data_IF_638965667931
#
_entry.id   IF_638965667931
#
_cell.length_a   1.000
_cell.length_b   1.000
_cell.length_c   1.000
_cell.angle_alpha   90.00
_cell.angle_beta   90.00
_cell.angle_gamma   90.00
#
_symmetry.space_group_name_H-M   'P 1'
#
loop_
_entity.id
_entity.type
_entity.pdbx_description
1 polymer ?
#
# COMPACT_ATOMS: atom_id res chain seq x y z
N UNK A 1 -8.08 29.53 -12.78
CA UNK A 1 -7.68 28.04 -12.42
C UNK A 1 -9.79 27.58 -11.93
N UNK A 2 -9.71 26.49 -12.35
CA UNK A 2 -10.68 25.57 -12.01
C UNK A 2 -10.84 25.26 -10.93
N UNK A 3 -12.31 24.81 -10.06
CA UNK A 3 -12.63 24.14 -8.97
C UNK A 3 -11.70 23.13 -8.94
N UNK A 4 -12.21 22.52 -9.57
CA UNK A 4 -11.51 20.70 -9.89
C UNK A 4 -9.56 20.94 -9.06
N UNK A 5 -8.81 22.03 -10.17
CA UNK A 5 -8.03 21.93 -9.66
C UNK A 5 -7.07 22.54 -8.58
N UNK A 6 -8.26 23.47 -8.16
CA UNK A 6 -7.95 23.86 -6.37
C UNK A 6 -8.02 23.34 -5.59
N UNK A 7 -9.18 22.19 -5.39
CA UNK A 7 -9.00 20.87 -4.99
C UNK A 7 -8.43 19.68 -4.75
N UNK A 8 -7.64 19.95 -5.91
CA UNK A 8 -6.72 19.17 -6.29
C UNK A 8 -5.04 19.27 -5.05
N UNK A 9 -4.67 20.92 -5.90
CA UNK A 9 -3.85 20.93 -5.24
C UNK A 9 -3.60 21.64 -3.77
N UNK A 10 -4.72 21.67 -3.02
CA UNK A 10 -4.50 21.88 -1.66
C UNK A 10 -5.27 21.27 -0.76
N UNK A 11 -5.85 20.00 -1.14
CA UNK A 11 -5.61 18.75 -0.10
C UNK A 11 -4.45 17.83 -0.10
N UNK A 12 -4.39 17.97 1.18
CA UNK A 12 -2.99 16.86 1.56
C UNK A 12 -3.82 15.72 1.85
N UNK A 13 -5.00 15.30 2.24
CA UNK A 13 -5.48 14.43 3.08
C UNK A 13 -6.02 13.45 1.88
N UNK A 14 -6.53 14.10 0.75
CA UNK A 14 -6.52 12.97 -0.82
C UNK A 14 -5.13 12.71 -0.77
N UNK A 15 -3.96 13.90 -0.81
CA UNK A 15 -2.87 13.31 -1.73
C UNK A 15 -2.05 12.51 -0.99
N UNK A 16 -2.21 12.24 0.51
CA UNK A 16 -1.71 11.16 1.29
C UNK A 16 -2.44 9.94 1.24
N UNK A 17 -3.83 10.25 0.96
CA UNK A 17 -4.28 8.58 0.41
C UNK A 17 -4.04 7.78 -0.49
N UNK A 18 -3.78 8.97 -1.69
CA UNK A 18 -3.25 8.17 -2.98
C UNK A 18 -1.86 7.97 -2.60
N UNK A 19 -1.08 8.63 -1.99
CA UNK A 19 0.43 7.83 -2.23
C UNK A 19 0.50 6.62 -1.25
N UNK A 20 0.25 6.26 -0.08
CA UNK A 20 -0.70 4.92 0.29
C UNK A 20 -1.20 4.06 -1.01
N UNK A 21 -2.48 4.59 -1.26
CA UNK A 21 -2.75 3.20 -2.41
C UNK A 21 -1.88 3.14 -3.49
N UNK A 22 -0.61 4.19 -4.07
CA UNK A 22 -0.05 3.73 -4.92
C UNK A 22 1.47 2.59 -4.32
N UNK A 23 1.29 3.13 -3.25
CA UNK A 23 2.43 1.63 -3.04
C UNK A 23 1.58 0.53 -2.24
N UNK A 24 0.30 0.39 -2.45
CA UNK A 24 -0.07 -0.95 -2.52
C UNK A 24 -0.38 -1.83 -3.70
N UNK A 25 0.21 -0.63 -4.82
CA UNK A 25 -0.14 -1.28 -6.41
C UNK A 25 -1.72 -0.82 -6.76
N UNK A 26 -2.37 -0.22 -5.90
CA UNK A 26 -3.90 -0.16 -6.34
C UNK A 26 -4.73 1.66 -7.01
N UNK A 27 -3.22 2.13 -7.14
CA UNK A 27 -3.72 3.62 -7.88
C UNK A 27 -4.13 3.48 -9.46
N UNK A 28 -4.81 4.19 -9.93
CA UNK A 28 -5.26 4.33 -11.12
C UNK A 28 -4.51 5.49 -12.05
N UNK A 29 -4.68 5.68 -12.96
CA UNK A 29 -4.12 6.71 -14.20
C UNK A 29 -4.44 8.26 -13.96
N UNK A 30 -5.77 8.27 -13.37
CA UNK A 30 -6.31 9.63 -13.33
C UNK A 30 -5.75 10.30 -12.23
N UNK A 31 -6.07 8.58 -10.92
CA UNK A 31 -5.29 9.28 -9.75
C UNK A 31 -3.25 9.65 -9.43
N UNK A 32 -2.72 9.07 -9.94
CA UNK A 32 -1.66 8.69 -10.41
C UNK A 32 -0.98 10.54 -11.25
N UNK A 33 -2.04 10.87 -12.07
CA UNK A 33 -1.85 12.17 -12.50
C UNK A 33 -2.34 13.56 -11.32
N UNK A 34 -3.27 13.32 -10.52
CA UNK A 34 -3.53 14.03 -9.61
C UNK A 34 -2.77 14.21 -9.02
N UNK A 35 -2.21 13.09 -8.15
CA UNK A 35 -1.33 12.97 -7.08
C UNK A 35 0.03 13.75 -7.73
N UNK A 36 0.68 13.87 -9.06
CA UNK A 36 1.78 14.51 -9.60
C UNK A 36 1.62 15.82 -9.42
N UNK A 37 0.54 16.61 -10.05
CA UNK A 37 -0.22 17.89 -9.52
C UNK A 37 0.14 18.43 -8.33
N UNK A 38 -0.87 17.61 -7.33
CA UNK A 38 -0.60 17.91 -6.06
C UNK A 38 1.02 18.18 -5.48
N UNK A 39 1.89 16.90 -5.98
CA UNK A 39 3.29 16.68 -5.27
C UNK A 39 3.68 17.92 -5.98
N UNK A 40 3.90 18.84 -7.44
CA UNK A 40 4.67 19.37 -7.90
C UNK A 40 4.77 20.79 -7.43
N UNK A 41 3.55 21.16 -5.95
CA UNK A 41 3.29 22.26 -5.06
C UNK A 41 3.51 21.67 -3.62
N UNK A 42 3.35 20.89 -3.16
CA UNK A 42 3.19 20.67 -1.75
C UNK A 42 4.66 19.82 -1.11
N UNK A 43 5.32 20.76 -0.83
CA UNK A 43 6.99 20.19 -0.24
C UNK A 43 6.70 18.85 0.79
N UNK A 44 5.31 19.14 1.66
CA UNK A 44 5.33 18.26 3.21
C UNK A 44 4.87 16.64 2.49
N UNK A 45 3.52 16.98 1.49
CA UNK A 45 3.58 15.34 0.82
C UNK A 45 4.42 14.97 -0.13
N UNK A 46 5.28 15.35 -0.56
CA UNK A 46 6.81 14.90 -1.63
C UNK A 46 7.72 14.13 -0.06
N UNK A 47 7.94 15.25 1.06
CA UNK A 47 8.41 14.14 2.19
C UNK A 47 7.73 13.24 2.42
N UNK A 48 6.48 13.29 2.56
CA UNK A 48 5.69 11.91 2.99
C UNK A 48 5.82 10.71 2.03
N UNK A 49 5.66 11.20 1.29
CA UNK A 49 5.98 10.29 -0.26
C UNK A 49 7.23 9.38 -0.21
N UNK A 50 8.10 10.34 0.09
CA UNK A 50 9.89 9.26 0.41
C UNK A 50 9.79 8.29 1.48
N UNK A 51 9.38 9.39 2.96
CA UNK A 51 8.58 8.38 4.32
C UNK A 51 8.58 6.81 3.84
N UNK A 52 7.32 7.21 3.26
CA UNK A 52 6.50 5.79 3.16
C UNK A 52 7.34 5.11 2.06
N UNK A 53 7.75 5.57 1.32
CA UNK A 53 8.26 4.57 -0.02
C UNK A 53 10.09 3.98 1.41
N UNK A 54 10.38 4.68 1.83
CA UNK A 54 10.99 4.23 2.86
C UNK A 54 10.83 3.05 3.96
N UNK A 55 10.11 2.87 4.32
CA UNK A 55 9.01 2.58 5.16
C UNK A 55 8.59 1.23 4.17
N UNK A 56 8.39 1.10 3.04
CA UNK A 56 7.98 -0.14 2.57
C UNK A 56 9.32 -0.90 2.34
N UNK A 57 10.18 -0.33 1.97
CA UNK A 57 11.47 -0.86 1.54
C UNK A 57 12.32 -1.63 2.59
N UNK A 58 11.99 -0.82 3.68
CA UNK A 58 12.18 -1.81 5.06
C UNK A 58 11.79 -2.88 5.14
N UNK A 59 10.41 -2.48 5.16
CA UNK A 59 9.35 -4.08 5.40
C UNK A 59 10.14 -5.03 4.33
N UNK A 60 10.08 -4.77 2.85
CA UNK A 60 9.93 -5.57 1.80
C UNK A 60 11.44 -6.48 1.73
N UNK A 61 12.49 -5.62 2.46
CA UNK A 61 13.50 -6.15 2.54
C UNK A 61 13.69 -6.89 4.08
N UNK A 62 12.83 -7.36 4.97
CA UNK A 62 12.41 -8.54 5.83
C UNK A 62 12.42 -9.17 5.33
N UNK A 63 13.09 -10.50 4.18
CA UNK A 63 12.87 -11.45 3.68
C UNK A 63 12.33 -12.63 4.39
N UNK A 64 11.19 -13.51 4.37
CA UNK A 64 10.43 -14.01 4.74
C UNK A 64 11.04 -15.53 4.74
N UNK A 65 12.54 -15.64 3.97
CA UNK A 65 13.36 -16.88 3.60
C UNK A 65 14.19 -17.54 4.86
N UNK A 66 13.89 -16.67 6.17
CA UNK A 66 13.68 -17.50 7.18
C UNK A 66 12.64 -18.03 8.13
N UNK A 67 11.48 -17.02 7.97
CA UNK A 67 9.98 -17.21 8.81
C UNK A 67 9.51 -18.62 8.00
N UNK A 68 10.24 -19.48 8.38
CA UNK A 68 9.40 -21.04 7.87
C UNK A 68 8.30 -20.97 9.18
N UNK A 69 6.75 -21.21 8.22
CA UNK A 69 5.80 -22.11 9.84
C UNK A 69 6.27 -23.34 9.90
N UNK A 70 5.97 -23.20 11.15
CA UNK A 70 6.44 -24.68 12.05
C UNK A 70 5.97 -25.78 11.22
N UNK A 71 6.60 -26.68 11.58
CA UNK A 71 6.01 -28.30 10.69
C UNK A 71 4.87 -28.50 11.83
N UNK A 72 4.74 -28.65 12.53
CA UNK A 72 3.26 -29.09 13.26
C UNK A 72 2.32 -28.18 13.25
N UNK A 73 2.52 -26.81 13.17
CA UNK A 73 1.89 -25.89 12.85
C UNK A 73 1.14 -26.10 11.22
N UNK A 74 1.98 -26.59 10.31
CA UNK A 74 1.67 -26.88 8.53
C UNK A 74 0.84 -28.01 9.18
N UNK A 75 1.35 -29.17 9.43
CA UNK A 75 0.52 -29.70 9.73
C UNK A 75 -1.19 -30.18 10.55
N UNK A 76 -1.19 -29.11 11.23
CA UNK A 76 -2.60 -28.67 11.70
C UNK A 76 -3.88 -27.91 11.08
N UNK A 77 -3.10 -26.55 9.86
CA UNK A 77 -3.40 -26.72 9.27
C UNK A 77 -3.84 -27.44 7.82
N UNK A 78 -3.44 -28.29 7.54
CA UNK A 78 -3.43 -29.43 6.61
C UNK A 78 -4.92 -30.25 7.17
N UNK A 79 -4.84 -30.97 7.77
CA UNK A 79 -5.84 -31.54 9.14
C UNK A 79 -7.26 -30.64 9.22
N UNK A 80 -7.07 -29.36 9.44
CA UNK A 80 -8.68 -28.34 9.07
C UNK A 80 -8.72 -28.52 7.91
N UNK A 81 -8.02 -27.99 6.68
CA UNK A 81 -8.85 -27.90 5.49
C UNK A 81 -8.98 -29.42 5.16
N UNK A 82 -8.73 -30.30 5.27
CA UNK A 82 -9.33 -32.20 4.56
C UNK A 82 -10.70 -32.43 5.85
N UNK A 83 -10.67 -31.77 6.93
CA UNK A 83 -11.97 -31.87 7.34
C UNK A 83 -13.32 -30.80 7.24
N UNK A 84 -12.53 -29.87 6.71
CA UNK A 84 -13.75 -29.05 5.90
C UNK A 84 -14.23 -29.00 4.98
N UNK A 85 -13.08 -29.73 3.83
CA UNK A 85 -13.26 -30.28 2.75
C UNK A 85 -14.49 -32.03 2.69
N UNK A 86 -13.93 -32.59 3.61
CA UNK A 86 -15.08 -34.04 3.50
C UNK A 86 -16.67 -33.66 4.50
N UNK A 87 -16.42 -32.45 4.97
CA UNK A 87 -17.72 -32.17 5.22
C UNK A 87 -18.95 -32.34 4.41
N UNK A 88 -18.61 -31.69 2.99
CA UNK A 88 -19.57 -31.78 1.61
C UNK A 88 -19.17 -33.27 1.35
#
# INVERSE_FOLDING_TARGET
>A
MTNALKNIIYNCNQATFLIEKKMAGKISAAQTLQLKVHLAGCSVCKLYMQQSLLINRLFSSFSAADFKLDEAFKISLTKKIEREINKN
#
